data_IF_655694085301
#
_entry.id   IF_655694085301
#
_cell.length_a   1.000
_cell.length_b   1.000
_cell.length_c   1.000
_cell.angle_alpha   90.00
_cell.angle_beta   90.00
_cell.angle_gamma   90.00
#
_symmetry.space_group_name_H-M   'P 1'
#
loop_
_entity.id
_entity.type
_entity.pdbx_description
1 polymer ?
#
# COMPACT_ATOMS: atom_id res chain seq x y z
N UNK A 1 38.40 -28.56 1.84
CA UNK A 1 37.78 -27.20 1.87
C UNK A 1 36.02 -27.37 2.66
N UNK A 2 36.21 -27.64 3.45
CA UNK A 2 36.02 -26.63 5.10
C UNK A 2 35.49 -25.49 4.59
N UNK A 3 34.05 -24.98 5.20
CA UNK A 3 33.80 -23.56 5.39
C UNK A 3 32.76 -24.11 6.49
N UNK A 4 33.21 -23.03 7.96
CA UNK A 4 33.07 -23.32 8.92
C UNK A 4 31.54 -22.96 9.29
N UNK A 5 31.15 -22.91 10.31
CA UNK A 5 29.95 -22.93 11.40
C UNK A 5 30.27 -21.28 12.09
N UNK A 6 29.25 -20.33 12.16
CA UNK A 6 29.17 -18.90 12.54
C UNK A 6 27.81 -19.28 14.16
N UNK A 7 28.47 -20.38 15.10
CA UNK A 7 27.43 -20.18 16.17
C UNK A 7 28.14 -18.49 16.91
N UNK A 8 27.35 -17.83 17.07
CA UNK A 8 27.68 -16.48 17.63
C UNK A 8 26.57 -17.16 19.05
N UNK A 9 27.52 -17.09 20.26
CA UNK A 9 26.97 -16.73 22.05
C UNK A 9 26.45 -16.01 22.28
N UNK A 10 24.83 -16.15 22.16
CA UNK A 10 23.91 -14.95 23.58
C UNK A 10 24.23 -15.27 25.15
N UNK A 11 25.48 -15.11 25.67
CA UNK A 11 25.34 -15.44 27.06
C UNK A 11 24.34 -14.64 27.65
N UNK A 12 23.88 -15.73 28.51
CA UNK A 12 22.90 -15.25 29.36
C UNK A 12 23.23 -14.72 31.05
N UNK A 13 22.39 -13.60 30.44
CA UNK A 13 22.75 -12.42 32.02
C UNK A 13 21.86 -12.48 33.00
N UNK A 14 21.79 -13.23 33.76
CA UNK A 14 20.98 -13.23 35.06
C UNK A 14 20.64 -12.14 35.77
N UNK A 15 19.60 -11.94 35.53
CA UNK A 15 18.47 -10.77 35.88
C UNK A 15 18.25 -11.36 37.50
N UNK A 16 19.19 -11.35 38.32
CA UNK A 16 19.06 -11.55 39.61
C UNK A 16 19.58 -10.07 40.57
N UNK A 17 19.06 -9.22 40.54
CA UNK A 17 19.42 -8.35 41.09
C UNK A 17 18.40 -6.98 41.19
N UNK A 18 17.22 -6.88 41.47
CA UNK A 18 16.76 -5.35 41.39
C UNK A 18 15.81 -5.34 42.93
N UNK A 19 16.21 -4.29 43.59
CA UNK A 19 16.15 -3.88 45.17
C UNK A 19 14.83 -3.75 45.82
N UNK A 20 15.04 -4.52 46.33
CA UNK A 20 13.83 -3.78 47.66
C UNK A 20 13.90 -3.02 48.85
N UNK A 21 12.74 -2.10 48.87
CA UNK A 21 12.32 -1.57 49.61
C UNK A 21 11.76 -1.68 50.90
N UNK A 22 12.20 -1.89 52.01
CA UNK A 22 12.08 -2.30 53.26
C UNK A 22 10.76 -0.89 53.58
N UNK A 23 9.70 -1.15 53.87
CA UNK A 23 8.93 -0.33 54.66
C UNK A 23 7.54 -0.66 55.49
N UNK A 24 7.68 -0.96 56.97
CA UNK A 24 7.15 -1.21 58.08
C UNK A 24 6.15 -0.54 57.97
N UNK A 25 4.82 -0.83 57.30
CA UNK A 25 3.27 -0.16 58.10
C UNK A 25 2.41 -1.10 58.65
N UNK A 26 2.39 -0.96 59.73
CA UNK A 26 1.01 -2.29 60.79
C UNK A 26 0.17 -1.25 60.75
N UNK A 27 -1.22 -2.19 59.62
CA UNK A 27 -2.36 -1.73 60.40
C UNK A 27 -3.27 -2.69 60.92
N UNK A 28 -3.93 -3.02 61.92
CA UNK A 28 -4.64 -3.71 62.32
C UNK A 28 -6.06 -3.28 62.38
N UNK A 29 -6.61 -4.25 62.18
CA UNK A 29 -8.28 -4.08 62.34
C UNK A 29 -9.43 -4.69 61.70
N UNK A 30 -9.42 -6.10 61.68
CA UNK A 30 -10.97 -6.65 61.29
C UNK A 30 -11.95 -5.80 61.85
N UNK A 31 -13.32 -5.46 61.20
CA UNK A 31 -14.07 -6.81 61.97
C UNK A 31 -14.87 -7.44 61.03
N UNK A 32 -15.75 -8.72 61.15
CA UNK A 32 -16.00 -9.49 61.14
C UNK A 32 -17.83 -9.26 60.59
N UNK A 33 -18.04 -9.35 59.83
CA UNK A 33 -19.88 -9.11 59.11
C UNK A 33 -20.18 -9.99 58.18
N UNK A 34 -21.08 -11.63 59.35
CA UNK A 34 -21.51 -12.56 58.19
C UNK A 34 -22.65 -12.10 58.11
N UNK A 35 -22.50 -12.80 56.66
CA UNK A 35 -24.59 -12.63 55.49
C UNK A 35 -24.60 -13.50 54.96
N UNK A 36 -25.01 -14.65 55.04
CA UNK A 36 -25.87 -15.92 54.52
C UNK A 36 -26.71 -15.08 54.09
N UNK A 37 -26.80 -15.25 52.36
CA UNK A 37 -28.06 -14.57 51.79
C UNK A 37 -28.66 -16.29 50.99
N UNK A 38 -29.49 -16.64 51.44
CA UNK A 38 -30.09 -17.73 51.23
C UNK A 38 -31.17 -17.22 50.45
N UNK A 39 -31.55 -17.29 49.54
CA UNK A 39 -33.12 -16.83 48.77
C UNK A 39 -32.94 -17.86 47.40
N UNK A 40 -33.30 -19.43 47.32
CA UNK A 40 -34.41 -19.60 47.04
C UNK A 40 -34.96 -19.76 45.13
N UNK A 41 -34.83 -20.93 44.73
CA UNK A 41 -35.20 -21.53 43.32
C UNK A 41 -36.82 -21.62 43.25
N UNK A 42 -37.19 -20.34 42.16
CA UNK A 42 -38.41 -21.31 42.00
C UNK A 42 -38.74 -21.62 40.17
N UNK A 43 -39.64 -22.62 39.92
CA UNK A 43 -40.21 -22.72 39.31
C UNK A 43 -40.19 -22.22 37.75
N UNK A 44 -39.80 -23.11 36.86
CA UNK A 44 -40.19 -23.26 35.44
C UNK A 44 -41.76 -23.36 35.52
N UNK A 45 -42.05 -22.91 34.45
CA UNK A 45 -43.35 -23.63 33.26
C UNK A 45 -43.19 -22.79 31.98
N UNK A 46 -42.89 -24.34 31.43
CA UNK A 46 -44.28 -24.90 30.51
C UNK A 46 -44.14 -24.43 28.91
N UNK A 47 -43.79 -25.58 28.44
CA UNK A 47 -44.05 -25.52 26.78
C UNK A 47 -44.69 -25.07 25.65
N UNK A 48 -44.23 -24.54 24.88
CA UNK A 48 -45.07 -24.55 23.37
C UNK A 48 -44.16 -24.77 22.19
N UNK A 49 -44.18 -25.97 22.14
CA UNK A 49 -43.71 -26.80 20.64
C UNK A 49 -44.68 -26.04 19.64
N UNK A 50 -44.04 -25.20 18.30
CA UNK A 50 -44.78 -25.12 17.61
C UNK A 50 -43.58 -25.49 15.86
N UNK A 51 -43.88 -26.62 15.21
CA UNK A 51 -43.32 -26.73 13.83
C UNK A 51 -42.47 -26.49 13.14
N UNK A 52 -42.24 -27.07 13.33
CA UNK A 52 -40.92 -26.88 11.69
C UNK A 52 -41.96 -27.38 10.48
N UNK A 53 -41.40 -26.62 9.31
CA UNK A 53 -41.72 -26.21 8.28
C UNK A 53 -41.00 -25.67 7.28
N UNK A 54 -39.91 -27.11 6.82
CA UNK A 54 -39.54 -26.48 5.87
C UNK A 54 -40.14 -26.77 4.19
N UNK A 55 -40.43 -25.07 2.99
CA UNK A 55 -40.63 -25.97 2.26
C UNK A 55 -39.07 -26.21 0.52
N UNK A 56 -38.66 -27.15 0.55
CA UNK A 56 -38.39 -27.86 -0.85
C UNK A 56 -39.10 -27.68 -1.88
N UNK A 57 -38.75 -26.91 -2.82
CA UNK A 57 -39.35 -26.73 -3.83
C UNK A 57 -39.23 -26.35 -5.19
N UNK A 58 -37.88 -27.08 -5.90
CA UNK A 58 -37.93 -27.09 -7.16
C UNK A 58 -38.67 -27.53 -8.55
N UNK A 59 -39.76 -26.41 -8.95
CA UNK A 59 -40.31 -26.67 -10.11
C UNK A 59 -40.33 -25.82 -10.96
N UNK A 60 -38.89 -26.36 -12.09
CA UNK A 60 -38.97 -25.16 -13.50
C UNK A 60 -40.56 -25.30 -13.88
N UNK A 61 -41.25 -24.58 -14.98
CA UNK A 61 -41.28 -24.79 -16.37
C UNK A 61 -41.91 -23.86 -16.81
N UNK A 62 -41.57 -23.05 -18.04
CA UNK A 62 -42.78 -22.43 -19.18
C UNK A 62 -43.29 -21.05 -18.88
N UNK A 63 -42.22 -20.10 -19.24
CA UNK A 63 -43.06 -18.84 -20.45
C UNK A 63 -44.17 -18.43 -20.17
N UNK A 64 -44.13 -16.83 -19.93
CA UNK A 64 -45.21 -15.64 -20.29
C UNK A 64 -44.19 -14.29 -20.81
N UNK A 65 -44.51 -14.07 -22.34
CA UNK A 65 -43.86 -12.84 -22.00
C UNK A 65 -44.53 -11.73 -21.59
N UNK A 66 -44.12 -10.35 -20.87
CA UNK A 66 -44.72 -9.50 -21.06
C UNK A 66 -43.64 -8.71 -20.79
N UNK A 67 -44.21 -7.46 -22.28
CA UNK A 67 -42.98 -6.23 -22.16
C UNK A 67 -43.82 -5.74 -21.49
N UNK A 68 -43.14 -4.57 -20.40
CA UNK A 68 -43.61 -3.21 -20.22
C UNK A 68 -42.54 -2.45 -19.89
N UNK A 69 -42.98 -1.43 -20.89
CA UNK A 69 -41.85 -0.73 -21.57
C UNK A 69 -41.64 1.02 -20.27
N UNK A 70 -40.59 0.72 -19.34
CA UNK A 70 -40.87 2.13 -18.20
C UNK A 70 -40.35 2.98 -19.65
N UNK A 71 -41.62 4.14 -19.83
CA UNK A 71 -41.23 5.16 -20.98
C UNK A 71 -41.01 6.39 -19.94
N UNK A 72 -39.05 6.38 -19.89
CA UNK A 72 -38.67 7.60 -19.04
C UNK A 72 -38.98 8.57 -20.20
N UNK A 73 -39.96 9.97 -19.77
CA UNK A 73 -40.18 11.07 -20.36
C UNK A 73 -39.45 12.00 -20.71
N UNK A 74 -38.78 11.91 -21.36
CA UNK A 74 -37.47 13.16 -21.25
C UNK A 74 -38.05 13.90 -22.91
N UNK A 75 -38.40 15.71 -22.84
CA UNK A 75 -38.55 16.41 -24.29
C UNK A 75 -37.36 16.16 -25.07
N UNK A 76 -37.33 16.18 -25.98
CA UNK A 76 -36.53 16.65 -27.14
C UNK A 76 -36.45 18.38 -27.09
N UNK A 77 -35.40 18.73 -26.79
CA UNK A 77 -35.07 20.14 -27.14
C UNK A 77 -34.57 20.22 -28.83
N UNK A 78 -35.52 20.96 -29.14
CA UNK A 78 -34.60 21.30 -30.64
C UNK A 78 -34.23 22.01 -31.19
N UNK A 79 -32.90 21.78 -31.66
CA UNK A 79 -32.06 22.67 -32.77
C UNK A 79 -32.43 23.86 -33.19
N UNK A 80 -31.83 25.00 -32.73
CA UNK A 80 -31.61 25.83 -32.41
C UNK A 80 -30.58 26.35 -34.02
N UNK A 81 -31.01 27.18 -35.04
CA UNK A 81 -30.29 27.20 -36.37
C UNK A 81 -29.15 28.45 -36.17
N UNK A 82 -28.37 28.01 -36.17
CA UNK A 82 -26.67 29.31 -36.24
C UNK A 82 -27.23 29.62 -37.74
N UNK A 83 -27.18 30.71 -38.15
CA UNK A 83 -27.52 31.17 -39.21
C UNK A 83 -26.12 31.67 -39.40
N UNK A 84 -25.63 30.70 -40.86
CA UNK A 84 -24.53 30.98 -41.67
C UNK A 84 -25.01 31.86 -42.51
N UNK A 85 -24.60 33.39 -42.48
CA UNK A 85 -24.34 34.36 -42.74
C UNK A 85 -23.48 34.07 -44.37
N UNK A 86 -24.15 33.64 -45.89
CA UNK A 86 -24.01 33.52 -46.89
C UNK A 86 -23.19 34.94 -47.48
N UNK A 87 -22.00 35.41 -47.49
CA UNK A 87 -21.66 36.30 -48.49
C UNK A 87 -21.78 35.97 -49.94
N UNK A 88 -22.23 36.34 -50.86
CA UNK A 88 -22.74 36.25 -52.35
C UNK A 88 -21.47 37.20 -52.82
N UNK A 89 -20.53 36.51 -53.14
CA UNK A 89 -19.81 37.23 -53.99
C UNK A 89 -19.91 37.49 -55.35
N UNK A 90 -20.22 38.51 -56.16
CA UNK A 90 -20.37 38.76 -57.52
C UNK A 90 -19.86 38.24 -58.54
N UNK A 91 -19.41 37.65 -59.62
CA UNK A 91 -18.71 37.40 -59.97
C UNK A 91 -18.68 38.33 -61.16
N UNK A 92 -17.99 39.13 -61.46
CA UNK A 92 -17.61 39.73 -62.69
C UNK A 92 -16.69 39.20 -63.34
N UNK A 93 -17.04 38.58 -64.59
CA UNK A 93 -16.54 37.84 -65.86
C UNK A 93 -16.09 39.35 -66.47
N UNK A 94 -15.05 39.75 -66.78
CA UNK A 94 -14.36 40.49 -68.01
C UNK A 94 -13.12 40.66 -67.84
N UNK A 95 -13.03 39.85 -68.91
CA UNK A 95 -11.25 40.24 -69.70
C UNK A 95 -9.85 40.64 -69.05
N UNK A 96 -8.90 40.04 -68.82
CA UNK A 96 -7.72 40.41 -68.97
C UNK A 96 -6.92 39.40 -69.28
N UNK A 97 -7.06 38.69 -69.98
CA UNK A 97 -6.45 37.27 -70.57
C UNK A 97 -5.32 38.17 -71.68
N UNK A 98 -4.61 38.92 -71.17
CA UNK A 98 -3.20 38.96 -71.75
C UNK A 98 -2.02 39.84 -70.84
N UNK A 99 -1.90 39.29 -69.90
CA UNK A 99 -0.62 39.56 -69.45
C UNK A 99 0.31 37.89 -68.71
N UNK A 100 -0.60 36.96 -68.83
CA UNK A 100 0.05 35.57 -68.33
C UNK A 100 1.39 34.88 -69.12
N UNK A 101 1.95 35.82 -70.51
CA UNK A 101 2.98 34.97 -70.45
C UNK A 101 4.62 35.69 -70.23
N UNK A 102 4.26 36.75 -69.36
CA UNK A 102 5.33 37.17 -68.80
C UNK A 102 5.85 37.07 -67.26
N UNK A 103 4.81 36.99 -66.77
CA UNK A 103 5.15 36.12 -64.87
C UNK A 103 5.75 34.70 -64.78
N UNK A 104 5.63 34.26 -65.94
CA UNK A 104 6.08 32.35 -66.13
C UNK A 104 7.66 32.49 -66.32
N UNK A 105 7.94 33.08 -66.54
CA UNK A 105 9.42 32.84 -66.74
C UNK A 105 10.78 33.79 -65.43
N UNK A 106 10.49 34.48 -64.33
CA UNK A 106 10.81 34.88 -63.62
C UNK A 106 10.97 33.97 -61.85
N UNK A 107 10.47 32.56 -62.13
CA UNK A 107 10.49 31.78 -61.31
C UNK A 107 11.37 30.51 -61.41
N UNK A 108 12.71 30.62 -61.50
CA UNK A 108 13.45 30.06 -61.67
C UNK A 108 14.86 29.82 -61.13
N UNK A 109 15.00 30.82 -60.19
CA UNK A 109 16.60 31.11 -59.38
C UNK A 109 15.90 31.31 -57.87
N UNK A 110 15.60 29.99 -57.28
CA UNK A 110 16.02 30.15 -56.03
C UNK A 110 17.28 29.29 -55.62
N UNK A 111 17.85 30.89 -55.74
CA UNK A 111 19.30 30.02 -54.88
C UNK A 111 18.96 29.54 -53.70
N UNK A 112 19.77 28.45 -53.57
CA UNK A 112 20.23 27.58 -52.38
C UNK A 112 20.87 28.22 -51.72
N UNK A 113 20.25 28.88 -50.53
CA UNK A 113 20.77 29.50 -49.19
C UNK A 113 21.43 28.75 -48.64
N UNK A 114 23.09 28.53 -49.12
CA UNK A 114 24.15 27.57 -48.36
C UNK A 114 24.41 27.71 -47.17
N UNK A 115 23.88 26.50 -46.30
CA UNK A 115 24.44 26.60 -44.85
C UNK A 115 25.55 25.80 -44.71
N UNK A 116 26.71 26.72 -44.25
CA UNK A 116 28.31 26.17 -44.12
C UNK A 116 28.49 25.84 -42.64
N UNK A 117 28.82 24.18 -42.56
CA UNK A 117 29.00 23.44 -41.55
C UNK A 117 30.72 23.94 -41.33
N UNK A 118 30.99 24.46 -39.96
CA UNK A 118 32.61 24.25 -39.29
C UNK A 118 32.67 23.44 -37.97
N UNK A 119 33.45 22.34 -37.95
CA UNK A 119 33.87 21.69 -36.92
C UNK A 119 35.38 21.19 -37.09
N UNK A 120 35.68 20.41 -35.98
CA UNK A 120 37.24 20.25 -35.71
C UNK A 120 36.63 18.32 -35.31
N UNK A 121 38.22 18.06 -35.99
CA UNK A 121 38.02 16.62 -36.26
C UNK A 121 38.60 15.88 -34.77
N UNK A 122 39.09 14.54 -35.14
CA UNK A 122 40.12 13.93 -33.77
C UNK A 122 41.35 14.52 -33.43
N UNK A 123 41.91 14.98 -34.98
CA UNK A 123 43.18 15.03 -35.18
C UNK A 123 43.57 16.74 -34.64
N UNK A 124 42.40 17.41 -34.32
CA UNK A 124 42.25 18.70 -34.18
C UNK A 124 42.27 20.21 -35.37
N UNK A 125 42.07 19.75 -36.77
CA UNK A 125 41.88 20.09 -37.75
C UNK A 125 40.59 20.77 -38.22
N UNK A 126 40.26 21.86 -38.24
CA UNK A 126 39.21 22.75 -39.02
C UNK A 126 38.58 22.07 -40.13
N UNK A 127 37.40 21.60 -40.05
CA UNK A 127 36.87 21.54 -41.29
C UNK A 127 35.95 22.65 -41.70
N UNK A 128 35.46 23.41 -43.03
CA UNK A 128 34.74 23.68 -43.60
C UNK A 128 33.78 22.96 -44.57
N UNK A 129 32.57 22.71 -44.74
CA UNK A 129 31.66 21.77 -45.72
C UNK A 129 30.32 22.35 -45.68
N UNK A 130 29.94 22.32 -46.90
CA UNK A 130 28.20 22.48 -46.93
C UNK A 130 27.85 21.25 -46.70
N UNK A 131 28.26 20.32 -46.40
CA UNK A 131 27.45 18.40 -46.37
C UNK A 131 28.54 17.85 -45.17
N UNK A 132 27.85 17.46 -44.43
CA UNK A 132 28.35 16.66 -43.33
C UNK A 132 28.63 15.25 -43.29
N UNK A 133 29.79 14.96 -43.58
CA UNK A 133 29.92 13.16 -43.07
C UNK A 133 29.67 13.18 -42.28
N UNK A 134 28.66 11.65 -42.33
CA UNK A 134 28.37 10.94 -40.96
C UNK A 134 29.20 10.41 -40.36
N UNK A 135 30.62 10.09 -40.56
CA UNK A 135 31.97 9.56 -40.04
C UNK A 135 32.00 10.73 -38.61
N UNK A 136 31.54 12.03 -39.04
CA UNK A 136 32.18 13.55 -38.03
C UNK A 136 30.94 13.90 -37.43
N UNK A 137 29.79 13.26 -37.66
CA UNK A 137 28.85 13.91 -36.82
C UNK A 137 28.51 13.82 -35.57
N UNK A 138 29.49 13.33 -35.02
CA UNK A 138 29.70 13.32 -33.61
C UNK A 138 30.61 14.27 -32.84
N UNK A 139 31.22 14.98 -33.43
CA UNK A 139 32.12 16.49 -32.67
C UNK A 139 30.79 17.46 -32.75
N UNK A 140 31.69 18.39 -31.90
CA UNK A 140 30.06 19.68 -32.16
C UNK A 140 31.03 20.69 -33.52
N UNK A 141 29.58 21.48 -33.95
CA UNK A 141 29.52 21.77 -35.23
C UNK A 141 29.45 23.48 -34.96
N UNK A 142 29.59 24.41 -35.75
CA UNK A 142 29.11 25.34 -35.92
C UNK A 142 28.49 25.74 -37.31
N UNK A 143 27.09 26.22 -36.94
CA UNK A 143 26.70 26.72 -38.40
C UNK A 143 26.76 27.98 -38.69
N UNK A 144 27.60 28.24 -39.86
CA UNK A 144 28.34 29.80 -40.74
C UNK A 144 26.30 30.04 -41.44
N UNK A 145 26.37 31.16 -41.36
CA UNK A 145 25.52 32.04 -42.36
C UNK A 145 26.45 32.11 -43.74
N UNK A 146 25.95 32.86 -44.68
CA UNK A 146 26.31 32.98 -45.78
C UNK A 146 27.42 34.18 -46.08
N UNK A 147 27.58 34.71 -44.64
CA UNK A 147 28.74 35.82 -44.24
C UNK A 147 29.51 35.45 -43.51
N UNK A 148 30.04 34.08 -42.84
CA UNK A 148 30.91 33.67 -42.31
C UNK A 148 30.10 33.72 -40.57
N UNK A 149 29.43 34.10 -40.22
CA UNK A 149 29.13 34.40 -38.78
C UNK A 149 27.99 33.36 -37.92
N UNK A 150 28.51 32.60 -36.95
CA UNK A 150 28.00 31.82 -36.59
C UNK A 150 26.80 31.87 -35.99
N UNK A 151 25.51 31.07 -36.08
CA UNK A 151 24.10 30.94 -36.18
C UNK A 151 23.62 30.32 -35.29
N UNK A 152 24.40 28.95 -35.18
CA UNK A 152 23.70 27.73 -34.23
C UNK A 152 25.47 27.28 -33.64
N UNK A 153 25.33 27.09 -32.68
CA UNK A 153 26.86 25.66 -32.46
C UNK A 153 25.80 24.50 -31.42
N UNK A 154 25.88 23.48 -32.25
CA UNK A 154 25.65 21.65 -32.09
C UNK A 154 27.18 21.68 -30.84
N UNK A 155 26.93 21.32 -29.81
CA UNK A 155 28.00 20.88 -29.08
C UNK A 155 28.64 18.68 -29.00
N UNK A 156 29.34 18.53 -28.82
CA UNK A 156 29.93 17.21 -29.47
C UNK A 156 28.85 16.55 -28.32
N UNK A 157 28.45 14.74 -29.12
CA UNK A 157 28.27 13.72 -28.78
C UNK A 157 28.73 13.86 -27.04
N UNK A 158 27.77 13.54 -26.45
CA UNK A 158 28.40 13.15 -24.84
C UNK A 158 28.89 11.53 -24.68
N UNK A 159 29.97 11.72 -23.89
CA UNK A 159 30.80 10.69 -23.74
C UNK A 159 30.32 9.87 -23.17
N UNK A 160 30.44 8.34 -23.41
CA UNK A 160 29.53 7.29 -22.72
C UNK A 160 29.77 7.17 -21.56
N UNK A 161 30.71 7.97 -20.91
CA UNK A 161 30.76 7.72 -19.23
C UNK A 161 30.17 8.76 -18.35
N UNK A 162 30.02 10.07 -19.88
CA UNK A 162 29.43 11.29 -19.29
C UNK A 162 27.34 11.07 -19.39
N UNK A 163 27.24 10.27 -20.34
CA UNK A 163 26.27 9.74 -20.25
C UNK A 163 25.70 8.75 -19.16
N UNK A 164 26.63 7.90 -18.71
CA UNK A 164 26.36 7.36 -17.72
C UNK A 164 26.04 7.75 -16.76
N UNK A 165 27.14 8.55 -16.46
CA UNK A 165 27.07 9.94 -14.89
C UNK A 165 25.36 10.64 -15.13
N UNK A 166 25.08 11.00 -15.92
CA UNK A 166 24.03 11.87 -15.93
C UNK A 166 22.82 10.80 -15.63
N UNK A 167 22.47 9.63 -16.37
CA UNK A 167 21.70 8.42 -15.99
C UNK A 167 21.91 8.23 -14.58
N UNK A 168 22.89 7.84 -13.84
CA UNK A 168 23.09 7.45 -12.57
C UNK A 168 22.47 8.57 -11.48
N UNK A 169 22.98 10.28 -11.97
CA UNK A 169 22.08 11.15 -11.26
C UNK A 169 20.33 11.11 -11.28
N UNK A 170 20.00 11.11 -12.90
CA UNK A 170 18.59 11.00 -12.84
C UNK A 170 18.01 10.14 -12.08
N UNK A 171 19.10 9.17 -11.98
CA UNK A 171 18.34 8.00 -11.16
C UNK A 171 17.79 7.70 -9.69
N UNK A 172 18.98 8.86 -9.41
CA UNK A 172 19.32 9.30 -7.92
C UNK A 172 17.99 10.41 -7.85
N UNK A 173 17.85 11.15 -8.29
CA UNK A 173 16.82 12.64 -8.51
C UNK A 173 15.18 11.91 -8.48
N UNK A 174 14.92 10.62 -9.10
CA UNK A 174 13.77 9.96 -9.20
C UNK A 174 13.69 9.13 -8.18
N UNK A 175 14.35 8.51 -7.47
CA UNK A 175 14.27 7.87 -6.71
C UNK A 175 13.85 8.50 -5.20
N UNK A 176 14.73 9.81 -5.10
CA UNK A 176 14.56 10.63 -3.97
C UNK A 176 13.85 11.30 -3.86
N UNK A 177 12.97 11.49 -5.66
CA UNK A 177 11.61 12.38 -6.00
C UNK A 177 10.41 11.54 -5.62
N UNK A 178 10.31 10.40 -5.82
CA UNK A 178 9.59 9.35 -5.32
C UNK A 178 9.34 8.90 -4.10
N UNK A 179 10.52 8.95 -3.15
CA UNK A 179 10.47 8.84 -1.55
C UNK A 179 10.04 10.10 -1.10
N UNK A 180 10.04 11.01 -1.54
CA UNK A 180 8.78 12.56 -0.91
C UNK A 180 7.82 12.54 -1.31
N UNK A 181 7.55 11.94 -2.56
CA UNK A 181 5.75 11.60 -2.99
C UNK A 181 5.22 10.61 -2.23
N UNK A 182 6.36 9.72 -1.59
CA UNK A 182 5.92 8.64 -1.04
C UNK A 182 5.33 8.96 0.50
N UNK A 183 6.06 9.44 0.81
CA UNK A 183 6.47 10.45 2.36
C UNK A 183 4.82 11.57 1.83
N UNK A 184 5.32 12.03 1.07
CA UNK A 184 4.06 13.39 1.48
C UNK A 184 2.45 12.97 0.81
N UNK A 185 2.73 11.38 0.42
CA UNK A 185 0.87 10.77 0.44
C UNK A 185 0.77 10.14 1.91
N UNK A 186 1.74 9.45 2.90
CA UNK A 186 1.79 8.85 3.90
C UNK A 186 1.05 9.72 5.19
N UNK A 187 1.68 10.89 4.65
CA UNK A 187 1.36 12.39 5.54
C UNK A 187 0.27 12.69 5.43
N UNK A 188 -0.43 13.11 3.96
CA UNK A 188 -1.62 13.51 3.75
C UNK A 188 -2.43 12.52 4.29
N UNK A 189 -2.22 11.06 4.33
CA UNK A 189 -3.71 9.74 4.67
C UNK A 189 -3.22 9.72 6.67
N UNK A 190 -1.84 10.49 7.08
CA UNK A 190 -2.23 10.26 8.48
C UNK A 190 -2.78 11.42 8.54
N UNK A 191 -2.70 13.06 8.57
CA UNK A 191 -3.56 14.06 8.35
C UNK A 191 -5.15 13.71 8.16
N UNK A 192 -6.00 13.03 7.37
CA UNK A 192 -6.69 12.72 6.60
C UNK A 192 -7.65 11.67 8.10
N UNK A 193 -6.52 10.98 8.05
CA UNK A 193 -7.77 9.74 9.15
C UNK A 193 -7.02 10.32 10.69
N UNK A 194 -5.94 10.82 11.37
CA UNK A 194 -6.43 11.43 12.60
C UNK A 194 -5.67 13.39 12.55
N UNK A 195 -6.90 13.82 13.55
CA UNK A 195 -7.01 15.08 13.23
C UNK A 195 -6.44 15.68 14.77
N UNK A 196 -7.08 14.83 15.66
CA UNK A 196 -5.56 15.25 17.06
C UNK A 196 -5.03 13.68 17.66
N UNK A 197 -4.12 13.92 18.28
CA UNK A 197 -3.20 13.07 19.19
C UNK A 197 -4.64 11.68 19.70
N UNK A 198 -5.11 12.41 20.42
CA UNK A 198 -6.79 11.86 21.08
C UNK A 198 -7.45 10.34 20.10
N UNK A 199 -7.55 11.11 18.80
CA UNK A 199 -8.38 10.20 17.58
C UNK A 199 -7.00 9.04 17.11
N UNK A 200 -6.10 9.38 17.67
CA UNK A 200 -5.09 8.01 17.59
C UNK A 200 -5.01 7.28 18.33
N UNK A 201 -5.07 7.59 19.71
CA UNK A 201 -4.89 7.11 20.74
C UNK A 201 -6.04 6.42 20.80
N UNK A 202 -7.31 6.94 20.65
CA UNK A 202 -9.03 5.69 20.85
C UNK A 202 -8.68 4.70 19.57
N UNK A 203 -7.83 5.36 17.93
CA UNK A 203 -8.09 4.09 16.94
C UNK A 203 -6.66 2.92 17.47
N UNK A 204 -5.49 3.61 17.72
CA UNK A 204 -4.68 2.40 18.73
C UNK A 204 -5.57 1.47 19.61
N UNK A 205 -6.33 2.21 20.77
CA UNK A 205 -6.56 1.49 21.70
C UNK A 205 -7.75 0.68 21.55
N UNK A 206 -8.62 1.06 20.57
CA UNK A 206 -9.39 0.00 20.09
C UNK A 206 -9.18 -1.51 19.83
N UNK A 207 -7.98 -1.47 18.17
CA UNK A 207 -7.04 -2.64 18.02
C UNK A 207 -6.35 -3.03 18.75
N UNK A 208 -5.93 -2.67 19.74
CA UNK A 208 -5.45 -3.29 20.93
C UNK A 208 -6.14 -4.09 22.02
N UNK A 209 -7.35 -3.70 21.81
CA UNK A 209 -8.37 -4.18 22.50
C UNK A 209 -9.12 -5.24 21.92
N UNK A 210 -8.69 -5.44 21.00
CA UNK A 210 -9.76 -6.18 19.97
C UNK A 210 -8.44 -8.09 20.20
N UNK A 211 -6.90 -7.13 20.06
CA UNK A 211 -6.44 -8.17 19.74
C UNK A 211 -6.17 -9.02 21.44
N UNK A 212 -6.04 -8.01 22.61
CA UNK A 212 -6.20 -8.54 23.75
C UNK A 212 -7.44 -9.29 23.97
N UNK A 213 -8.74 -8.96 23.59
CA UNK A 213 -9.93 -10.05 23.60
C UNK A 213 -9.57 -11.70 22.44
N UNK A 214 -8.64 -11.03 21.49
CA UNK A 214 -8.05 -12.64 21.11
C UNK A 214 -7.58 -13.33 21.68
N UNK A 215 -6.53 -12.73 22.61
CA UNK A 215 -5.72 -13.84 23.15
C UNK A 215 -6.26 -14.10 24.46
N UNK A 216 -6.69 -13.67 25.40
CA UNK A 216 -8.21 -14.10 26.72
C UNK A 216 -8.71 -15.04 26.09
N UNK A 217 -9.08 -15.06 24.81
CA UNK A 217 -10.38 -16.12 24.03
C UNK A 217 -9.54 -17.39 24.23
N UNK A 218 -8.18 -17.24 23.49
CA UNK A 218 -7.26 -18.52 23.45
C UNK A 218 -6.73 -18.97 24.45
N UNK A 219 -6.06 -17.62 25.00
CA UNK A 219 -5.70 -18.21 27.20
C UNK A 219 -6.67 -19.25 27.74
N UNK A 220 -7.88 -18.56 27.52
CA UNK A 220 -8.98 -19.54 28.12
C UNK A 220 -9.33 -21.23 27.29
N UNK A 221 -8.82 -21.29 26.40
CA UNK A 221 -9.31 -22.12 25.14
C UNK A 221 -8.26 -23.23 25.74
N UNK A 222 -6.73 -22.62 26.20
CA UNK A 222 -5.56 -23.79 26.39
C UNK A 222 -6.18 -24.05 27.95
N UNK A 223 -6.09 -22.94 28.64
CA UNK A 223 -6.49 -23.96 30.17
C UNK A 223 -7.15 -24.87 30.61
N UNK A 224 -8.55 -24.97 29.56
CA UNK A 224 -9.88 -25.36 29.85
C UNK A 224 -8.55 -26.87 28.75
N UNK A 225 -8.53 -26.83 27.85
CA UNK A 225 -7.68 -28.20 27.45
C UNK A 225 -6.64 -28.33 28.21
N UNK A 226 -6.08 -27.49 29.35
CA UNK A 226 -4.67 -28.15 30.39
C UNK A 226 -5.53 -28.91 30.97
N UNK A 227 -6.93 -28.80 31.32
CA UNK A 227 -7.57 -29.65 32.50
C UNK A 227 -7.92 -30.60 32.22
N UNK A 228 -8.22 -30.41 30.67
CA UNK A 228 -8.73 -32.14 29.91
C UNK A 228 -7.71 -32.63 30.19
N UNK A 229 -6.59 -32.06 29.79
CA UNK A 229 -5.46 -33.13 29.72
C UNK A 229 -4.58 -33.83 31.11
N UNK A 230 -5.00 -33.21 31.90
CA UNK A 230 -4.47 -33.47 33.35
C UNK A 230 -5.66 -34.70 33.78
N UNK A 231 -6.62 -34.68 33.42
CA UNK A 231 -7.82 -35.29 33.72
C UNK A 231 -7.83 -36.66 32.59
N UNK A 232 -7.16 -37.10 31.51
CA UNK A 232 -7.07 -37.66 31.17
C UNK A 232 -5.93 -38.43 31.16
N UNK A 233 -4.43 -37.60 31.54
CA UNK A 233 -2.94 -37.92 32.47
C UNK A 233 -3.58 -39.00 33.91
N UNK A 234 -4.13 -38.67 34.22
CA UNK A 234 -4.88 -38.81 35.21
C UNK A 234 -5.41 -40.18 35.45
N UNK A 235 -6.14 -40.60 34.60
CA UNK A 235 -7.11 -41.43 34.48
C UNK A 235 -5.67 -42.86 33.88
N UNK A 236 -4.88 -42.76 32.74
CA UNK A 236 -3.67 -43.03 32.10
C UNK A 236 -2.86 -43.41 33.47
N UNK A 237 -2.63 -42.91 34.72
CA UNK A 237 -1.81 -43.28 35.54
C UNK A 237 -2.32 -44.59 36.39
N UNK A 238 -3.97 -44.20 36.77
CA UNK A 238 -4.21 -45.07 37.41
C UNK A 238 -4.34 -46.55 36.92
N UNK A 239 -4.39 -46.35 36.01
CA UNK A 239 -4.39 -47.88 34.89
C UNK A 239 -3.31 -47.82 34.99
N UNK A 240 -1.91 -47.34 34.69
CA UNK A 240 -0.45 -47.97 35.35
C UNK A 240 -0.60 -48.75 36.31
N UNK A 241 -0.71 -47.68 37.11
CA UNK A 241 -0.77 -47.96 38.44
C UNK A 241 -1.29 -49.62 39.15
N UNK A 242 -2.98 -50.00 38.04
CA UNK A 242 -2.96 -51.57 38.15
C UNK A 242 -2.26 -52.23 37.65
N UNK A 243 -1.18 -52.31 36.66
CA UNK A 243 -0.30 -52.85 36.40
C UNK A 243 -1.13 -53.24 34.92
N UNK A 244 -2.23 -52.15 34.53
CA UNK A 244 -3.25 -52.51 32.86
C UNK A 244 -2.37 -51.56 32.34
N UNK A 245 -2.61 -52.42 30.57
CA UNK A 245 -1.83 -51.49 29.52
C UNK A 245 -2.53 -49.82 29.32
N UNK A 246 -2.33 -49.07 29.36
CA UNK A 246 -3.21 -47.97 28.57
C UNK A 246 -3.81 -48.21 27.32
N UNK A 247 -5.12 -47.94 27.28
CA UNK A 247 -5.81 -48.08 25.88
C UNK A 247 -5.24 -46.85 24.84
N UNK A 248 -5.00 -47.33 23.20
CA UNK A 248 -4.39 -46.94 22.35
C UNK A 248 -5.34 -45.51 22.15
N UNK A 249 -6.38 -45.11 22.36
CA UNK A 249 -7.61 -44.43 22.28
C UNK A 249 -7.37 -43.12 23.23
N UNK A 250 -6.93 -44.15 24.41
CA UNK A 250 -6.27 -42.78 25.89
C UNK A 250 -5.40 -42.13 25.51
N UNK A 251 -4.44 -42.57 24.88
CA UNK A 251 -3.13 -42.08 24.24
C UNK A 251 -3.24 -41.19 23.06
N UNK A 252 -4.07 -41.63 22.17
CA UNK A 252 -4.50 -40.50 20.74
C UNK A 252 -5.35 -39.14 21.52
N UNK A 253 -5.91 -39.46 22.43
CA UNK A 253 -7.09 -37.98 22.68
C UNK A 253 -5.86 -37.56 23.99
N UNK A 254 -4.81 -37.98 24.84
CA UNK A 254 -3.76 -37.35 25.14
C UNK A 254 -2.86 -36.69 24.25
N UNK A 255 -2.67 -36.77 23.10
CA UNK A 255 -1.86 -36.39 21.93
C UNK A 255 -2.97 -35.44 21.30
N UNK A 256 -3.87 -35.67 21.02
CA UNK A 256 -4.88 -34.78 20.47
C UNK A 256 -5.20 -33.28 20.73
N UNK A 257 -4.98 -33.50 22.69
CA UNK A 257 -5.22 -32.49 23.61
C UNK A 257 -3.91 -31.65 23.57
N UNK A 258 -2.46 -32.58 23.51
CA UNK A 258 -1.11 -31.31 23.57
C UNK A 258 -1.18 -30.83 22.30
N UNK A 259 -1.60 -31.50 20.69
CA UNK A 259 -1.25 -30.54 19.47
C UNK A 259 -2.29 -29.31 19.64
N UNK A 260 -3.71 -29.45 20.42
CA UNK A 260 -4.58 -28.16 20.50
C UNK A 260 -3.86 -27.39 21.42
N UNK A 261 -3.44 -27.39 22.12
CA UNK A 261 -2.81 -26.63 23.52
C UNK A 261 -1.47 -26.22 22.36
N UNK A 262 -0.49 -26.65 22.08
CA UNK A 262 0.29 -26.17 20.97
C UNK A 262 -0.35 -25.16 20.14
N UNK A 263 -0.90 -25.71 19.34
CA UNK A 263 -1.82 -24.70 18.11
C UNK A 263 -2.77 -23.14 19.54
N UNK A 264 -3.06 -23.23 20.50
CA UNK A 264 -3.82 -22.11 21.34
C UNK A 264 -2.59 -21.54 21.43
N UNK A 265 -1.52 -22.29 22.16
CA UNK A 265 0.01 -21.26 22.76
C UNK A 265 0.68 -20.54 21.46
N UNK A 266 0.44 -20.94 20.04
CA UNK A 266 1.10 -20.07 18.89
C UNK A 266 0.25 -18.71 18.23
N UNK A 267 -1.23 -19.19 18.27
CA UNK A 267 -1.99 -18.14 18.23
C UNK A 267 -1.78 -17.02 19.60
N UNK A 268 -1.67 -17.47 20.84
CA UNK A 268 -1.30 -16.64 21.66
C UNK A 268 0.01 -15.67 21.35
N UNK A 269 0.82 -16.15 21.11
CA UNK A 269 2.64 -15.52 20.53
C UNK A 269 2.57 -15.06 19.50
N UNK A 270 1.70 -15.62 18.59
CA UNK A 270 1.47 -14.81 17.11
C UNK A 270 0.17 -13.23 17.20
N UNK A 271 -0.34 -13.34 18.68
CA UNK A 271 -1.29 -12.16 18.08
C UNK A 271 -0.33 -11.10 19.48
N UNK A 272 0.40 -11.85 20.51
CA UNK A 272 0.94 -10.64 20.92
C UNK A 272 2.46 -9.86 20.65
N UNK A 273 2.71 -10.63 19.29
CA UNK A 273 3.49 -9.97 18.28
C UNK A 273 3.00 -8.95 17.62
N UNK A 274 1.57 -9.82 17.14
CA UNK A 274 0.63 -8.50 16.56
C UNK A 274 0.56 -7.21 17.29
N UNK A 275 -0.16 -6.99 18.30
CA UNK A 275 -0.07 -6.53 19.23
C UNK A 275 1.48 -5.30 19.78
N UNK A 276 2.40 -5.69 19.64
CA UNK A 276 3.44 -5.04 19.68
C UNK A 276 3.93 -4.35 18.44
N UNK A 277 3.66 -5.18 16.96
CA UNK A 277 4.18 -4.37 15.85
C UNK A 277 3.00 -2.82 15.67
N UNK A 278 1.41 -3.23 16.20
CA UNK A 278 0.73 -2.20 16.60
C UNK A 278 1.24 -1.01 17.08
N UNK A 279 1.68 -1.25 18.41
CA UNK A 279 2.34 -0.39 19.47
C UNK A 279 3.10 0.36 18.94
N UNK A 280 4.36 -0.15 18.03
CA UNK A 280 5.60 0.16 17.30
C UNK A 280 4.95 1.31 16.37
N UNK A 281 3.82 0.56 15.38
CA UNK A 281 3.48 1.54 13.94
C UNK A 281 2.81 3.00 14.69
N UNK A 282 1.87 2.75 15.39
CA UNK A 282 0.88 3.65 16.51
C UNK A 282 2.34 4.73 16.93
N UNK A 283 3.23 4.08 17.72
CA UNK A 283 4.12 5.32 18.03
C UNK A 283 4.93 6.04 17.17
N UNK A 284 4.94 5.32 15.79
CA UNK A 284 5.71 5.94 15.09
C UNK A 284 4.69 6.80 14.26
N UNK A 285 3.61 6.72 14.32
CA UNK A 285 2.56 8.00 13.54
C UNK A 285 2.38 9.08 14.84
N UNK A 286 2.45 8.60 15.87
CA UNK A 286 2.23 9.79 17.20
C UNK A 286 3.48 10.71 16.68
N UNK A 287 4.61 10.24 16.58
CA UNK A 287 5.63 10.97 16.08
C UNK A 287 5.98 12.23 15.17
N UNK A 288 4.98 11.05 13.61
CA UNK A 288 5.11 12.06 12.63
C UNK A 288 3.90 13.00 13.17
N UNK A 289 2.64 12.69 13.50
CA UNK A 289 1.98 13.77 13.25
C UNK A 289 1.94 14.56 14.38
N UNK A 290 3.03 14.97 15.35
CA UNK A 290 3.73 15.96 16.47
C UNK A 290 4.62 16.45 15.01
N UNK A 291 5.58 16.35 14.25
CA UNK A 291 5.92 16.93 13.53
C UNK A 291 5.23 18.01 12.54
N UNK A 292 3.78 16.91 12.03
CA UNK A 292 3.32 17.57 10.90
C UNK A 292 2.24 19.05 11.52
N UNK A 293 2.13 18.53 13.08
CA UNK A 293 1.07 19.62 13.82
C UNK A 293 1.74 20.71 14.53
N UNK A 294 2.97 20.67 14.90
CA UNK A 294 4.01 21.49 15.20
C UNK A 294 4.38 22.56 14.16
N UNK A 295 4.47 21.93 12.77
CA UNK A 295 4.88 22.93 11.59
C UNK A 295 3.58 23.49 11.33
N UNK A 296 2.26 23.07 11.10
CA UNK A 296 1.37 23.53 10.93
C UNK A 296 0.79 24.48 11.99
N UNK A 297 1.17 24.84 12.60
CA UNK A 297 0.86 25.95 13.68
C UNK A 297 2.02 27.25 13.67
N UNK A 298 2.53 27.11 13.11
CA UNK A 298 3.55 28.25 12.93
C UNK A 298 3.35 28.95 11.67
N UNK A 299 2.09 29.19 10.57
CA UNK A 299 1.46 29.80 9.51
C UNK A 299 -0.33 30.13 9.90
#
# INVERSE_FOLDING_TARGET
MQYQAASRNFRARSLSDFDRPAGSGAFRGAPRGGGTFSLKSDGLPGERSVGRREPSGDCGVRGRRSRLAVRCRIPCFAQSRESMIRYRIPTRKRLLRSALPWLLLAVSCSLSAGTLYKWVDAEGNVHYSDTLPPEDARYGRTLLNEEGLPVERVAPAKSAEEIARERQTRMREEEERRRREEQEAQDRQLLNTFHTEQDLFHSRDSKLTAIDQLVGIAEARMDHLRLQLDEKRHQAAELERRGEAVPPELEEEIRTLNEQIQRSRQLVEEKRLERRQVEQEYAGYLKRLRELLGTGSDR
#
